data_IF_163628082202
#
_entry.id   IF_163628082202
#
_cell.length_a   1.000
_cell.length_b   1.000
_cell.length_c   1.000
_cell.angle_alpha   90.00
_cell.angle_beta   90.00
_cell.angle_gamma   90.00
#
_symmetry.space_group_name_H-M   'P 1'
#
loop_
_entity.id
_entity.type
_entity.pdbx_description
1 polymer ?
#
# COMPACT_ATOMS: atom_id res chain seq x y z
N UNK A 1 24.85 19.26 6.68
CA UNK A 1 24.38 17.50 6.97
C UNK A 1 23.45 16.98 6.08
N UNK A 2 23.88 15.93 4.98
CA UNK A 2 23.27 15.57 3.59
C UNK A 2 22.35 13.79 4.93
N UNK A 3 21.07 14.36 5.26
CA UNK A 3 20.24 13.31 5.72
C UNK A 3 20.23 12.82 4.23
N UNK A 4 20.78 11.50 3.83
CA UNK A 4 20.36 10.88 2.97
C UNK A 4 19.05 9.97 3.29
N UNK A 5 17.58 10.94 2.51
CA UNK A 5 16.42 10.58 3.12
C UNK A 5 16.54 9.35 2.04
N UNK A 6 16.56 7.43 2.47
CA UNK A 6 16.24 7.28 1.16
C UNK A 6 15.06 7.28 1.08
N UNK A 7 14.80 7.68 -0.41
CA UNK A 7 13.48 8.13 -0.87
C UNK A 7 12.82 6.66 -1.59
N UNK A 8 12.02 5.61 -0.56
CA UNK A 8 11.36 5.02 -1.14
C UNK A 8 10.08 5.79 -1.97
N UNK A 9 9.88 6.48 -2.98
CA UNK A 9 9.48 7.14 -3.80
C UNK A 9 8.64 6.52 -4.11
N UNK A 10 8.95 5.06 -5.00
CA UNK A 10 8.61 3.88 -5.88
C UNK A 10 9.22 2.31 -5.12
N UNK A 11 8.04 1.81 -4.51
CA UNK A 11 9.09 0.42 -4.54
C UNK A 11 8.20 -0.48 -4.04
N UNK A 12 8.16 -1.96 -4.79
CA UNK A 12 7.40 -2.90 -4.75
C UNK A 12 8.05 -3.69 -4.75
N UNK A 13 8.04 -4.95 -3.20
CA UNK A 13 8.84 -5.61 -2.97
C UNK A 13 8.90 -7.19 -4.04
N UNK A 14 9.71 -7.49 -4.51
CA UNK A 14 9.95 -9.15 -5.09
C UNK A 14 8.80 -9.79 -4.83
N UNK A 15 8.88 -9.56 -3.44
CA UNK A 15 7.98 -10.77 -2.82
C UNK A 15 6.80 -10.32 -2.59
N UNK A 16 6.25 -9.66 -2.45
CA UNK A 16 4.87 -8.79 -2.79
C UNK A 16 3.87 -9.69 -3.63
N UNK A 17 2.59 -10.18 -3.01
CA UNK A 17 1.48 -10.63 -3.65
C UNK A 17 0.60 -9.94 -4.25
N UNK A 18 0.45 -9.77 -5.19
CA UNK A 18 -0.61 -8.48 -5.96
C UNK A 18 -1.50 -9.10 -6.73
N UNK A 19 -2.85 -9.26 -6.18
CA UNK A 19 -4.00 -10.11 -7.41
C UNK A 19 -4.73 -9.25 -8.19
N UNK A 20 -4.94 -10.34 -9.36
CA UNK A 20 -5.43 -9.60 -10.77
C UNK A 20 -6.29 -8.51 -10.69
N UNK A 21 -6.63 -7.54 -11.53
CA UNK A 21 -6.72 -6.66 -11.48
C UNK A 21 -6.44 -5.16 -10.53
N UNK A 22 -5.53 -5.27 -9.88
CA UNK A 22 -5.07 -4.21 -9.00
C UNK A 22 -4.47 -3.33 -9.32
N UNK A 23 -4.36 -2.00 -9.02
CA UNK A 23 -4.06 -1.38 -10.11
C UNK A 23 -3.02 -0.87 -8.42
N UNK A 24 -1.80 0.06 -8.61
CA UNK A 24 -0.26 0.13 -8.04
C UNK A 24 -0.36 1.72 -8.49
N UNK A 25 -0.89 2.87 -8.04
CA UNK A 25 -0.29 4.06 -8.79
C UNK A 25 1.38 4.37 -8.54
N UNK A 26 1.84 6.06 -9.05
CA UNK A 26 2.84 6.02 -8.89
C UNK A 26 3.19 6.41 -7.33
N UNK A 27 4.19 6.65 -6.87
CA UNK A 27 4.41 7.06 -5.43
C UNK A 27 3.65 5.83 -4.34
N UNK A 28 3.22 4.93 -4.41
CA UNK A 28 3.18 4.08 -3.78
C UNK A 28 4.34 2.87 -3.75
N UNK A 29 4.13 2.75 -1.96
CA UNK A 29 5.57 1.49 -1.39
C UNK A 29 4.51 0.03 -1.01
N UNK A 30 4.89 -0.68 -1.54
CA UNK A 30 4.44 -2.06 -0.98
C UNK A 30 5.67 -3.02 -0.60
N UNK A 31 6.04 -3.26 0.70
CA UNK A 31 6.49 -4.64 0.69
C UNK A 31 6.20 -5.48 0.86
N UNK A 32 6.59 -6.87 1.81
CA UNK A 32 6.40 -8.62 1.69
C UNK A 32 5.02 -8.51 2.31
N UNK A 33 4.09 -7.89 1.34
CA UNK A 33 2.27 -7.93 1.35
C UNK A 33 1.14 -8.55 0.55
N UNK A 34 0.19 -8.96 1.08
CA UNK A 34 -0.50 -9.42 0.10
C UNK A 34 -1.50 -9.06 0.15
N UNK A 35 -2.24 -8.71 -1.55
CA UNK A 35 -3.25 -7.47 -2.26
C UNK A 35 -3.83 -8.67 -2.92
N UNK A 36 -4.87 -8.50 -2.40
CA UNK A 36 -5.88 -9.12 -3.16
C UNK A 36 -6.68 -8.56 -4.53
N UNK A 37 -7.39 -8.96 -5.51
CA UNK A 37 -8.29 -8.74 -6.76
C UNK A 37 -8.83 -7.42 -6.55
N UNK A 38 -8.75 -7.10 -7.70
CA UNK A 38 -9.09 -5.33 -8.05
C UNK A 38 -9.14 -4.34 -6.93
N UNK A 39 -8.16 -4.35 -6.66
CA UNK A 39 -7.25 -3.34 -5.02
C UNK A 39 -6.55 -2.03 -5.84
N UNK A 40 -6.97 -1.14 -5.07
CA UNK A 40 -6.78 0.46 -5.60
C UNK A 40 -6.06 0.93 -4.86
N UNK A 41 -4.71 1.36 -5.24
CA UNK A 41 -3.15 1.42 -4.61
C UNK A 41 -3.25 3.02 -4.70
N UNK A 42 -3.35 3.99 -4.42
CA UNK A 42 -3.43 5.32 -4.59
C UNK A 42 -2.21 6.12 -4.44
N UNK A 43 -1.77 7.13 -5.05
CA UNK A 43 -0.72 7.56 -5.00
C UNK A 43 0.07 8.16 -3.30
N UNK A 44 1.44 7.33 -3.20
CA UNK A 44 1.90 7.87 -1.91
C UNK A 44 1.32 6.83 -0.92
N UNK A 45 0.56 5.52 -1.13
CA UNK A 45 -0.15 5.01 -0.18
C UNK A 45 1.24 3.90 0.44
N UNK A 46 1.35 3.43 1.51
CA UNK A 46 2.72 2.50 2.15
C UNK A 46 1.70 1.45 2.93
N UNK A 47 2.25 0.26 2.35
CA UNK A 47 1.87 -1.05 3.08
C UNK A 47 3.15 -1.71 3.26
N UNK A 48 2.81 -1.93 4.45
CA UNK A 48 4.32 -2.68 5.65
C UNK A 48 4.31 -4.16 5.45
N UNK A 49 5.07 -4.87 5.64
CA UNK A 49 5.21 -6.10 5.47
C UNK A 49 4.36 -6.46 6.35
N UNK A 50 3.84 -7.89 5.88
CA UNK A 50 2.78 -9.20 6.32
C UNK A 50 1.58 -8.28 6.11
N UNK A 51 1.05 -7.34 5.76
CA UNK A 51 0.17 -6.62 5.61
C UNK A 51 -0.69 -7.62 4.52
N UNK A 52 -1.98 -7.74 4.75
CA UNK A 52 -3.02 -8.17 3.93
C UNK A 52 -4.55 -7.43 3.85
N UNK A 53 -4.07 -7.38 1.96
CA UNK A 53 -5.60 -6.84 1.49
C UNK A 53 -6.28 -7.46 1.37
N UNK A 54 -7.81 -7.74 1.53
CA UNK A 54 -8.94 -8.38 0.74
C UNK A 54 -9.02 -7.82 -0.84
N UNK A 55 -9.65 -8.42 -1.13
CA UNK A 55 -10.44 -8.05 -2.50
C UNK A 55 -11.07 -6.71 -2.74
N UNK A 56 -10.62 -6.02 -3.80
CA UNK A 56 -11.31 -4.48 -3.84
C UNK A 56 -11.27 -3.91 -2.88
N UNK A 57 -10.42 -3.70 -1.83
CA UNK A 57 -9.92 -3.16 -0.77
C UNK A 57 -9.43 -1.42 -2.15
N UNK A 58 -9.51 -0.31 -1.74
CA UNK A 58 -9.15 0.93 -1.99
C UNK A 58 -7.70 1.83 -0.62
N UNK A 59 -6.85 1.86 -1.12
CA UNK A 59 -6.00 2.67 -0.31
C UNK A 59 -6.18 4.25 -1.17
N UNK A 60 -6.78 5.02 -0.12
CA UNK A 60 -6.47 6.48 -0.49
C UNK A 60 -5.17 7.08 -0.76
N UNK A 61 -5.06 8.20 -1.10
CA UNK A 61 -3.64 9.36 -1.21
C UNK A 61 -2.58 8.85 0.24
N UNK A 62 -1.29 8.60 0.25
CA UNK A 62 -0.77 8.47 1.30
C UNK A 62 -1.69 7.44 2.60
N UNK A 63 -2.54 6.52 2.17
CA UNK A 63 -2.95 5.80 3.36
C UNK A 63 -1.78 4.73 3.73
N UNK A 64 -1.56 4.56 4.92
CA UNK A 64 -0.60 3.68 5.88
C UNK A 64 -1.36 2.21 6.21
N UNK A 65 -1.12 1.02 5.73
CA UNK A 65 -1.31 0.34 6.04
C UNK A 65 0.18 -0.81 7.20
N UNK A 66 -0.30 -0.50 8.18
CA UNK A 66 0.39 -1.15 9.40
C UNK A 66 1.37 -2.33 9.19
N UNK A 67 1.77 -3.11 9.66
CA UNK A 67 2.65 -4.37 9.52
C UNK A 67 1.63 -5.40 9.91
N UNK A 68 1.61 -6.40 9.52
CA UNK A 68 0.31 -7.37 9.66
C UNK A 68 -0.81 -7.13 10.06
N UNK A 69 -1.27 -5.87 9.83
CA UNK A 69 -2.72 -5.20 9.62
C UNK A 69 -3.18 -6.26 8.48
N UNK A 70 -4.36 -6.64 8.77
CA UNK A 70 -5.66 -7.34 7.80
C UNK A 70 -6.97 -6.70 7.34
N UNK A 71 -6.68 -6.04 6.36
CA UNK A 71 -7.84 -4.80 5.40
C UNK A 71 -8.84 -5.73 4.90
N UNK A 72 -9.91 -5.79 5.29
CA UNK A 72 -11.09 -6.45 4.74
C UNK A 72 -11.75 -6.25 3.24
N UNK A 73 -12.18 -7.32 2.65
CA UNK A 73 -12.29 -6.98 1.56
C UNK A 73 -13.93 -5.62 1.44
N UNK A 74 -13.76 -4.71 0.05
CA UNK A 74 -14.38 -3.55 0.21
C UNK A 74 -13.97 -2.46 0.86
N UNK A 75 -12.99 -2.57 1.27
CA UNK A 75 -12.82 -1.73 2.49
C UNK A 75 -11.96 -0.33 2.05
N UNK A 76 -12.42 0.33 2.01
CA UNK A 76 -11.85 1.87 1.92
C UNK A 76 -11.08 2.41 3.26
N UNK A 77 -9.22 2.71 2.67
CA UNK A 77 -8.72 2.96 3.85
C UNK A 77 -8.19 4.48 3.81
N UNK A 78 -8.60 5.26 4.14
CA UNK A 78 -8.37 6.78 4.20
C UNK A 78 -6.55 7.07 4.91
N UNK A 79 -6.07 7.89 4.02
CA UNK A 79 -4.51 8.50 4.70
C UNK A 79 -4.95 10.07 5.38
N UNK A 80 -4.48 9.80 6.58
CA UNK A 80 -4.15 10.77 7.44
C UNK A 80 -3.40 11.53 7.41
N UNK A 81 -3.04 12.31 5.97
CA UNK A 81 -2.29 13.54 6.11
C UNK A 81 -3.13 15.02 6.47
N UNK A 82 -2.66 15.76 8.03
CA UNK A 82 -3.10 16.90 8.58
C UNK A 82 -4.64 16.80 9.23
N UNK A 83 -4.22 16.39 10.20
CA UNK A 83 -4.57 16.79 11.21
C UNK A 83 -3.66 17.02 12.65
#
# INVERSE_FOLDING_TARGET
MSHSKAKYEKYISPTAVIGEGTMVFPGATVLEATIGNGCTIMPGAFVFPGAVLGDNVALWNGATVLPGAIVPAGTHVKGVWGE
#
